data_IF_860438497390
#
_entry.id   IF_860438497390
#
_cell.length_a   1.000
_cell.length_b   1.000
_cell.length_c   1.000
_cell.angle_alpha   90.00
_cell.angle_beta   90.00
_cell.angle_gamma   90.00
#
_symmetry.space_group_name_H-M   'P 1'
#
loop_
_entity.id
_entity.type
_entity.pdbx_description
1 polymer ?
#
# COMPACT_ATOMS: atom_id res chain seq x y z
N UNK A 1 -9.61 -21.06 4.31
CA UNK A 1 -9.87 -19.92 4.75
C UNK A 1 -9.73 -18.82 3.37
N UNK A 2 -10.43 -18.09 3.27
CA UNK A 2 -11.03 -17.10 2.33
C UNK A 2 -9.80 -15.86 2.13
N UNK A 3 -9.09 -15.67 1.36
CA UNK A 3 -8.52 -14.52 1.06
C UNK A 3 -8.66 -12.95 1.76
N UNK A 4 -10.09 -13.05 2.47
CA UNK A 4 -10.43 -12.14 3.01
C UNK A 4 -10.01 -11.98 4.22
N UNK A 5 -10.12 -13.08 5.03
CA UNK A 5 -9.32 -13.54 6.50
C UNK A 5 -7.73 -13.11 6.36
N UNK A 6 -7.17 -13.67 5.33
CA UNK A 6 -6.09 -12.83 5.54
C UNK A 6 -5.14 -12.08 5.19
N UNK A 7 -5.96 -10.83 4.56
CA UNK A 7 -5.59 -9.24 4.29
C UNK A 7 -6.37 -8.36 5.75
N UNK A 8 -7.69 -8.83 6.47
CA UNK A 8 -7.85 -7.72 7.46
C UNK A 8 -6.88 -8.39 8.64
N UNK A 9 -6.68 -9.95 8.60
CA UNK A 9 -6.01 -10.25 10.22
C UNK A 9 -3.71 -9.34 9.53
N UNK A 10 -3.87 -9.27 7.98
CA UNK A 10 -2.49 -8.32 7.95
C UNK A 10 -2.68 -7.16 8.29
N UNK A 11 -3.69 -6.25 7.70
CA UNK A 11 -3.57 -5.04 8.23
C UNK A 11 -3.69 -4.79 9.74
N UNK A 12 -4.61 -5.37 10.46
CA UNK A 12 -4.89 -5.85 11.82
C UNK A 12 -3.24 -5.88 12.85
N UNK A 13 -2.48 -6.57 11.62
CA UNK A 13 -1.15 -6.52 12.23
C UNK A 13 -0.28 -5.57 11.90
N UNK A 14 0.00 -4.51 10.51
CA UNK A 14 0.41 -3.47 10.66
C UNK A 14 0.24 -2.45 11.02
N UNK A 15 -1.36 -2.33 11.63
CA UNK A 15 -1.27 -1.00 12.14
C UNK A 15 -0.67 -1.45 13.82
N UNK A 16 0.70 -0.29 13.81
CA UNK A 16 1.39 -0.47 14.71
C UNK A 16 2.65 -1.01 15.20
N UNK A 17 2.96 -1.76 13.89
CA UNK A 17 4.39 -2.50 13.76
C UNK A 17 5.32 -2.26 12.83
N UNK A 18 5.06 -1.46 11.64
CA UNK A 18 6.00 -0.72 10.65
C UNK A 18 6.93 0.24 11.65
N UNK A 19 8.05 -0.73 11.99
CA UNK A 19 9.18 0.32 12.94
C UNK A 19 10.16 0.92 12.68
N UNK A 20 9.86 0.79 10.81
CA UNK A 20 11.09 1.15 9.82
C UNK A 20 10.89 0.81 8.92
N UNK A 21 11.71 0.93 7.67
CA UNK A 21 11.86 0.31 6.10
C UNK A 21 12.10 -0.99 5.77
N UNK A 22 12.77 -1.71 6.76
CA UNK A 22 12.96 -2.96 6.32
C UNK A 22 10.97 -3.76 6.15
N UNK A 23 10.33 -3.19 7.75
CA UNK A 23 9.34 -4.00 7.90
C UNK A 23 8.25 -3.20 6.48
N UNK A 24 8.30 -1.82 6.20
CA UNK A 24 7.70 -1.48 5.32
C UNK A 24 7.91 -1.96 4.13
N UNK A 25 9.25 -2.27 3.35
CA UNK A 25 9.44 -3.03 2.19
C UNK A 25 8.74 -4.16 2.13
N UNK A 26 8.90 -4.95 3.52
CA UNK A 26 8.30 -6.24 3.18
C UNK A 26 6.77 -6.73 3.27
N UNK A 27 5.80 -5.65 3.91
CA UNK A 27 4.49 -5.34 3.69
C UNK A 27 4.68 -4.60 1.94
N UNK A 28 4.94 -3.85 1.60
CA UNK A 28 4.84 -3.37 0.27
C UNK A 28 4.83 -4.13 -0.99
N UNK A 29 5.62 -5.35 -0.64
CA UNK A 29 5.90 -6.76 -1.53
C UNK A 29 4.75 -7.03 -1.58
N UNK A 30 4.16 -7.26 -0.28
CA UNK A 30 2.53 -8.18 -0.49
C UNK A 30 1.44 -7.42 -1.14
N UNK A 31 1.66 -6.16 -0.29
CA UNK A 31 0.27 -5.48 -0.51
C UNK A 31 0.06 -4.82 -1.79
N UNK A 32 0.85 -4.35 -2.67
CA UNK A 32 0.81 -3.71 -4.13
C UNK A 32 0.71 -4.60 -4.89
N UNK A 33 1.36 -5.64 -5.31
CA UNK A 33 0.92 -7.26 -6.38
C UNK A 33 -0.81 -7.21 -5.99
N UNK A 34 -1.42 -7.03 -5.08
CA UNK A 34 -2.58 -7.18 -4.62
C UNK A 34 -3.77 -6.31 -4.92
N UNK A 35 -3.19 -5.12 -4.30
CA UNK A 35 -3.73 -4.27 -5.27
C UNK A 35 -4.16 -3.81 -6.55
N UNK A 36 -2.56 -4.19 -7.41
CA UNK A 36 -2.21 -4.11 -8.53
C UNK A 36 -3.32 -5.31 -9.23
N UNK A 37 -3.14 -6.12 -9.23
CA UNK A 37 -4.21 -7.71 -9.26
C UNK A 37 -5.69 -6.78 -9.34
N UNK A 38 -6.34 -6.41 -8.30
CA UNK A 38 -7.28 -6.03 -8.25
C UNK A 38 -7.65 -5.32 -9.08
N UNK A 39 -7.14 -4.08 -9.40
CA UNK A 39 -7.35 -2.95 -10.18
C UNK A 39 -6.93 -3.16 -11.79
N UNK A 40 -6.57 -4.21 -11.96
CA UNK A 40 -5.96 -4.74 -13.26
C UNK A 40 -7.33 -5.79 -14.22
N UNK A 41 -7.86 -6.32 -12.91
CA UNK A 41 -9.13 -7.17 -13.20
C UNK A 41 -10.05 -6.49 -13.00
N UNK A 42 -10.63 -4.93 -12.97
CA UNK A 42 -11.44 -3.81 -13.03
C UNK A 42 -12.21 -3.69 -11.51
N UNK A 43 -11.73 -4.47 -10.60
CA UNK A 43 -12.50 -4.18 -9.34
C UNK A 43 -12.48 -2.80 -9.09
N UNK A 44 -13.31 -2.02 -8.82
CA UNK A 44 -13.69 -0.52 -8.17
C UNK A 44 -12.84 -0.11 -7.45
N UNK A 45 -12.44 1.13 -7.25
CA UNK A 45 -11.23 1.50 -6.06
C UNK A 45 -12.56 1.37 -4.87
N UNK A 46 -13.55 1.91 -4.76
CA UNK A 46 -14.87 2.10 -3.77
C UNK A 46 -14.67 0.10 -3.16
N UNK A 47 -14.44 -0.45 -3.89
CA UNK A 47 -14.45 -2.04 -3.29
C UNK A 47 -13.83 -1.59 -1.98
N UNK A 48 -14.34 -1.93 -0.73
CA UNK A 48 -14.11 -2.47 0.34
C UNK A 48 -12.77 -2.97 0.41
N UNK A 49 -12.20 -4.11 0.25
CA UNK A 49 -11.09 -4.80 0.20
C UNK A 49 -10.12 -3.65 -0.46
N UNK A 50 -10.45 -3.08 -1.75
CA UNK A 50 -9.41 -2.36 -2.15
C UNK A 50 -8.93 -0.80 -1.16
N UNK A 51 -10.30 -0.41 -1.02
CA UNK A 51 -9.70 0.48 0.27
C UNK A 51 -9.38 0.51 1.07
N UNK A 52 -9.26 -1.00 2.04
CA UNK A 52 -8.19 -1.52 2.91
C UNK A 52 -6.93 -1.82 2.11
N UNK A 53 -6.72 -2.23 1.14
CA UNK A 53 -5.53 -2.12 0.73
C UNK A 53 -4.78 -0.53 0.46
N UNK A 54 -5.48 0.30 0.18
CA UNK A 54 -5.13 1.65 -0.22
C UNK A 54 -4.76 2.28 1.22
N UNK A 55 -5.36 2.05 2.24
CA UNK A 55 -4.95 2.40 3.35
C UNK A 55 -4.08 2.01 4.35
N UNK A 56 -3.64 0.46 4.26
CA UNK A 56 -2.77 0.11 4.49
C UNK A 56 -1.69 0.51 3.63
N UNK A 57 -1.23 0.66 2.57
CA UNK A 57 0.15 0.74 2.01
C UNK A 57 -0.01 2.35 2.05
N UNK A 58 -0.81 3.33 1.81
CA UNK A 58 -1.03 4.54 2.29
C UNK A 58 0.05 4.92 4.02
N UNK A 59 0.05 3.79 4.80
CA UNK A 59 0.37 3.81 6.24
C UNK A 59 1.61 3.13 6.26
N UNK A 60 2.37 2.65 5.02
CA UNK A 60 3.84 2.07 4.97
C UNK A 60 4.75 3.03 5.23
N UNK A 61 4.89 4.35 4.12
CA UNK A 61 6.22 5.10 4.58
C UNK A 61 5.93 6.18 5.53
N UNK A 62 7.00 6.62 6.39
CA UNK A 62 7.09 7.44 7.59
C UNK A 62 6.43 8.47 7.71
N UNK A 63 5.48 8.55 8.69
CA UNK A 63 4.53 9.12 9.36
C UNK A 63 5.24 10.79 8.87
N UNK A 64 4.29 11.64 8.67
CA UNK A 64 4.13 13.06 8.26
C UNK A 64 4.92 13.70 6.69
N UNK A 65 5.64 14.06 6.04
CA UNK A 65 5.91 14.78 4.59
C UNK A 65 6.07 13.54 4.03
N UNK A 66 6.90 12.49 4.35
CA UNK A 66 6.88 11.58 2.88
C UNK A 66 5.67 10.53 3.15
N UNK A 67 4.77 10.15 4.35
CA UNK A 67 3.45 9.59 3.56
C UNK A 67 2.41 10.45 3.36
N UNK A 68 2.29 12.12 3.25
CA UNK A 68 1.39 12.84 2.63
C UNK A 68 1.91 12.68 1.18
N UNK A 69 3.16 12.66 1.19
CA UNK A 69 3.86 13.07 -0.52
C UNK A 69 3.79 11.76 -1.09
N UNK A 70 3.65 10.75 -0.70
CA UNK A 70 3.72 9.61 -1.20
C UNK A 70 1.77 8.72 -1.44
N UNK A 71 1.23 9.42 -0.93
CA UNK A 71 -0.30 9.32 -0.81
C UNK A 71 -0.67 10.43 -2.02
N UNK A 72 -0.16 11.62 -1.86
CA UNK A 72 -0.40 12.31 -3.14
C UNK A 72 -0.11 12.01 -4.52
N UNK A 73 1.33 11.07 -4.38
CA UNK A 73 2.22 10.92 -5.82
C UNK A 73 1.26 9.22 -6.47
N UNK A 74 0.96 8.43 -5.26
CA UNK A 74 0.64 7.15 -5.90
C UNK A 74 -0.63 6.85 -5.58
N UNK A 75 -1.64 7.34 -4.44
CA UNK A 75 -2.95 7.02 -3.66
C UNK A 75 -4.14 8.01 -4.40
N UNK A 76 -4.23 8.61 -5.36
CA UNK A 76 -5.01 9.43 -5.97
C UNK A 76 -6.61 8.85 -6.21
N UNK A 77 -6.01 8.32 -7.57
CA UNK A 77 -6.93 7.50 -8.66
C UNK A 77 -5.60 6.06 -9.03
N UNK A 78 -6.66 5.26 -10.06
CA UNK A 78 -6.45 3.76 -10.48
C UNK A 78 -4.85 4.22 -11.36
N UNK A 79 -4.61 5.67 -11.68
CA UNK A 79 -3.74 5.21 -12.85
C UNK A 79 -2.34 5.53 -12.05
N UNK A 80 -2.36 6.73 -10.65
CA UNK A 80 -1.85 6.84 -9.90
C UNK A 80 -1.50 5.24 -8.84
N UNK A 81 -1.99 4.71 -8.68
CA UNK A 81 -1.84 3.17 -8.46
C UNK A 81 -1.04 2.30 -9.32
N UNK A 82 -1.45 2.39 -10.45
CA UNK A 82 -0.62 1.17 -11.18
C UNK A 82 0.67 1.75 -11.26
N UNK A 83 0.80 3.03 -11.05
CA UNK A 83 2.28 3.71 -11.10
C UNK A 83 3.00 3.15 -10.24
N UNK A 84 2.89 2.67 -9.30
CA UNK A 84 3.68 2.14 -8.26
C UNK A 84 4.77 1.69 -8.27
N UNK A 85 6.19 1.53 -8.06
CA UNK A 85 7.06 1.15 -8.19
C UNK A 85 6.94 -0.74 -8.02
N UNK A 86 7.58 -1.55 -8.68
CA UNK A 86 7.35 -3.26 -8.13
C UNK A 86 8.21 -3.24 -6.82
N UNK A 87 9.64 -2.63 -6.62
CA UNK A 87 10.60 -2.61 -5.95
C UNK A 87 10.45 -0.81 -4.91
N UNK A 88 10.25 -1.37 -4.02
CA UNK A 88 9.80 -0.40 -2.63
C UNK A 88 11.43 0.65 -2.51
N UNK A 89 12.77 0.37 -2.80
CA UNK A 89 13.41 0.69 -3.05
C UNK A 89 13.86 1.70 -4.17
N UNK A 90 13.19 1.90 -4.96
CA UNK A 90 13.14 2.71 -6.14
C UNK A 90 11.96 3.76 -5.92
N UNK A 91 11.33 3.66 -5.02
CA UNK A 91 10.48 4.68 -4.64
C UNK A 91 11.80 6.00 -3.95
N UNK A 92 11.47 7.61 -4.32
CA UNK A 92 11.90 8.27 -3.92
C UNK A 92 12.22 8.74 -2.22
N UNK A 93 13.79 9.26 -1.87
CA UNK A 93 13.33 9.45 -0.49
C UNK A 93 12.68 10.61 0.16
N UNK A 94 11.96 11.25 -0.72
CA UNK A 94 10.79 12.15 -0.01
C UNK A 94 9.32 11.48 0.08
N UNK A 95 9.50 10.27 -0.72
CA UNK A 95 8.47 9.81 -0.23
C UNK A 95 7.66 8.24 0.32
N UNK A 96 9.07 8.04 1.17
CA UNK A 96 9.99 6.57 1.91
C UNK A 96 10.86 6.56 2.36
N UNK A 97 10.36 5.55 3.29
CA UNK A 97 11.24 5.76 4.92
C UNK A 97 11.89 6.97 5.32
#
# INVERSE_FOLDING_TARGET
MSANSLLSSAAEQIYGRVSGKQDANKWYKLLVPELREALERGTPISDPQVQRLIEAISDLPSAGAKQHNFARRYMQDKESMLKLPRDPNSIMFGYWW
#
